data_IF_465022530851
#
_entry.id   IF_465022530851
#
_cell.length_a   1.000
_cell.length_b   1.000
_cell.length_c   1.000
_cell.angle_alpha   90.00
_cell.angle_beta   90.00
_cell.angle_gamma   90.00
#
_symmetry.space_group_name_H-M   'P 1'
#
loop_
_entity.id
_entity.type
_entity.pdbx_description
1 polymer ?
#
# COMPACT_ATOMS: atom_id res chain seq x y z
N UNK A 1 -5.02 26.73 3.24
CA UNK A 1 -5.02 26.03 2.31
C UNK A 1 -6.32 25.17 2.77
N UNK A 2 -7.23 25.14 2.10
CA UNK A 2 -9.07 24.42 1.97
C UNK A 2 -8.51 23.35 2.13
N UNK A 3 -9.82 22.07 2.63
CA UNK A 3 -9.49 20.29 3.34
C UNK A 3 -9.13 19.96 1.40
N UNK A 4 -9.64 20.51 0.49
CA UNK A 4 -9.90 19.94 -0.83
C UNK A 4 -8.38 20.07 -1.47
N UNK A 5 -7.69 21.53 -1.35
CA UNK A 5 -6.18 21.79 -1.41
C UNK A 5 -5.15 21.17 -0.63
N UNK A 6 -5.44 20.84 0.83
CA UNK A 6 -4.16 19.96 1.86
C UNK A 6 -4.69 18.29 1.35
N UNK A 7 -5.84 18.01 0.99
CA UNK A 7 -5.88 16.08 0.31
C UNK A 7 -5.07 16.67 -1.12
N UNK A 8 -5.13 17.15 -1.87
CA UNK A 8 -4.46 17.07 -3.11
C UNK A 8 -3.10 17.55 -3.17
N UNK A 9 -2.41 18.15 -2.10
CA UNK A 9 -1.15 18.26 -1.51
C UNK A 9 -0.43 16.88 -0.76
N UNK A 10 -1.27 16.54 -0.41
CA UNK A 10 -1.19 15.06 0.62
C UNK A 10 -1.23 13.79 -0.30
N UNK A 11 -0.36 12.99 -0.30
CA UNK A 11 -0.36 11.59 -1.51
C UNK A 11 0.55 12.20 -2.43
N UNK A 12 0.87 13.33 -3.27
CA UNK A 12 1.25 13.65 -4.65
C UNK A 12 2.60 14.25 -3.98
N UNK A 13 2.72 15.08 -2.94
CA UNK A 13 4.04 16.30 -2.42
C UNK A 13 4.46 16.05 -1.02
N UNK A 14 3.98 14.97 -0.24
CA UNK A 14 3.77 15.12 0.87
C UNK A 14 3.21 13.81 1.69
N UNK A 15 4.32 12.72 1.59
CA UNK A 15 3.16 11.38 2.53
C UNK A 15 3.89 11.09 4.25
N UNK A 16 3.51 10.35 4.79
CA UNK A 16 3.98 10.53 6.39
C UNK A 16 4.41 8.57 6.28
N UNK A 17 5.46 8.47 6.74
CA UNK A 17 6.22 7.11 6.89
C UNK A 17 5.92 6.80 8.62
N UNK A 18 5.29 5.78 8.81
CA UNK A 18 5.17 5.23 10.60
C UNK A 18 6.38 4.38 10.43
N UNK A 19 6.71 4.45 11.75
CA UNK A 19 7.71 4.10 12.04
C UNK A 19 8.02 2.46 12.99
N UNK A 20 6.13 2.34 13.00
CA UNK A 20 5.91 0.86 13.04
C UNK A 20 4.99 0.51 11.77
N UNK A 21 5.27 0.10 10.42
CA UNK A 21 4.81 -0.20 9.20
C UNK A 21 3.49 -1.05 9.45
N UNK A 22 3.59 -1.85 10.12
CA UNK A 22 2.29 -2.68 10.45
C UNK A 22 0.80 -2.12 10.86
N UNK A 23 1.17 -0.94 11.52
CA UNK A 23 0.13 0.09 11.98
C UNK A 23 -0.83 0.78 10.53
N UNK A 24 0.44 1.34 9.65
CA UNK A 24 -0.06 1.77 8.47
C UNK A 24 -0.78 1.16 7.64
N UNK A 25 -0.87 -0.35 7.59
CA UNK A 25 -1.78 -0.90 6.79
C UNK A 25 -3.10 -1.81 7.10
N UNK A 26 -3.85 -1.41 6.58
CA UNK A 26 -5.36 -2.53 6.94
C UNK A 26 -5.30 -3.91 6.52
N UNK A 27 -5.30 -5.00 7.63
CA UNK A 27 -5.41 -6.15 7.63
C UNK A 27 -6.24 -6.61 6.77
N UNK A 28 -7.21 -6.36 6.57
CA UNK A 28 -8.27 -6.89 5.67
C UNK A 28 -7.74 -7.28 4.14
N UNK A 29 -7.19 -6.11 3.76
CA UNK A 29 -6.96 -5.87 2.47
C UNK A 29 -5.36 -6.38 2.47
N UNK A 30 -4.94 -6.76 0.87
CA UNK A 30 -3.24 -7.14 0.61
C UNK A 30 -3.01 -6.00 0.46
N UNK A 31 -1.51 -6.17 0.76
CA UNK A 31 -0.32 -5.34 0.49
C UNK A 31 -0.57 -4.14 -0.58
N UNK A 32 -0.42 -5.54 -1.80
CA UNK A 32 -0.88 -5.13 -3.28
C UNK A 32 -2.03 -4.10 -3.19
N UNK A 33 -2.76 -4.31 -3.00
CA UNK A 33 -4.73 -3.72 -3.10
C UNK A 33 -4.18 -2.34 -2.64
N UNK A 34 -3.64 -2.13 -1.02
CA UNK A 34 -3.66 -1.07 -0.71
C UNK A 34 -2.42 -0.05 -1.69
N UNK A 35 -1.62 -0.08 -2.16
CA UNK A 35 -0.91 0.39 -2.74
C UNK A 35 -1.62 1.17 -4.43
N UNK A 36 -2.04 -0.04 -4.77
CA UNK A 36 -3.11 0.23 -5.94
C UNK A 36 -4.39 1.41 -5.85
N UNK A 37 -4.95 0.90 -4.82
CA UNK A 37 -6.01 2.21 -4.49
C UNK A 37 -4.94 3.55 -3.82
N UNK A 38 -3.58 3.79 -3.39
CA UNK A 38 -2.85 4.73 -3.42
C UNK A 38 -2.96 5.32 -4.64
N UNK A 39 -2.44 4.75 -5.15
CA UNK A 39 -2.29 5.26 -7.04
C UNK A 39 -2.95 5.58 -7.51
N UNK A 40 -4.27 4.96 -7.81
CA UNK A 40 -5.83 5.01 -8.20
C UNK A 40 -6.09 6.64 -7.96
N UNK A 41 -6.22 6.96 -6.59
CA UNK A 41 -6.43 7.93 -5.29
C UNK A 41 -6.14 9.06 -6.21
N UNK A 42 -4.49 9.07 -5.98
CA UNK A 42 -3.61 10.34 -6.01
C UNK A 42 -3.35 10.61 -7.42
N UNK A 43 -3.11 9.51 -8.58
CA UNK A 43 -2.44 9.78 -10.07
C UNK A 43 -3.73 9.27 -10.59
N UNK A 44 -4.78 8.93 -10.86
CA UNK A 44 -5.61 8.99 -11.21
C UNK A 44 -5.61 7.86 -12.87
N UNK A 45 -4.68 6.89 -12.01
CA UNK A 45 -4.46 5.41 -13.44
C UNK A 45 -5.71 4.72 -13.17
N UNK A 46 -5.76 3.99 -14.03
CA UNK A 46 -6.35 2.93 -14.00
C UNK A 46 -6.08 1.70 -13.50
N UNK A 47 -6.75 0.15 -13.15
CA UNK A 47 -6.45 -0.04 -12.60
C UNK A 47 -4.93 -0.95 -12.81
N UNK A 48 -5.52 -1.70 -13.88
CA UNK A 48 -3.91 -2.01 -15.08
C UNK A 48 -3.17 -0.84 -15.06
N UNK A 49 -3.19 -0.14 -15.08
CA UNK A 49 -1.71 0.88 -14.94
C UNK A 49 -1.32 1.01 -13.65
N UNK A 50 -1.97 1.04 -12.34
CA UNK A 50 -1.69 1.20 -11.14
C UNK A 50 -0.89 0.07 -10.53
N UNK A 51 -1.04 -1.36 -11.41
CA UNK A 51 -0.84 -2.71 -10.86
C UNK A 51 0.66 -2.88 -11.36
N UNK A 52 0.85 -2.32 -12.73
CA UNK A 52 2.08 -1.77 -13.43
C UNK A 52 3.28 -1.40 -12.64
N UNK A 53 2.90 0.36 -12.17
CA UNK A 53 3.13 1.44 -11.31
C UNK A 53 3.53 0.75 -10.14
N UNK A 54 2.87 -0.37 -9.78
CA UNK A 54 3.08 -0.82 -8.17
C UNK A 54 4.60 -1.49 -8.32
N UNK A 55 4.04 -2.99 -9.48
CA UNK A 55 5.19 -3.77 -9.51
C UNK A 55 6.67 -3.34 -9.59
N UNK A 56 7.02 -2.17 -10.51
CA UNK A 56 7.73 -1.53 -10.96
C UNK A 56 8.39 -0.82 -10.03
N UNK A 57 7.68 -0.01 -8.77
CA UNK A 57 8.00 0.49 -7.41
C UNK A 57 8.43 -0.30 -6.55
N UNK A 58 7.92 -1.77 -6.54
CA UNK A 58 8.61 -2.54 -6.02
C UNK A 58 9.57 -3.29 -6.08
N UNK A 59 10.23 -3.60 -7.38
CA UNK A 59 11.31 -3.45 -7.80
C UNK A 59 12.32 -2.84 -7.82
N UNK A 60 11.85 -1.76 -7.87
CA UNK A 60 12.92 -0.61 -7.23
C UNK A 60 13.70 -0.52 -6.22
N UNK A 61 12.97 -1.06 -5.34
CA UNK A 61 13.31 -0.86 -3.31
C UNK A 61 13.71 -2.31 -3.67
N UNK A 62 13.73 -3.52 -4.47
CA UNK A 62 14.05 -4.73 -3.97
C UNK A 62 13.47 -5.57 -3.29
N UNK A 63 11.87 -5.23 -3.20
CA UNK A 63 10.70 -6.51 -2.70
C UNK A 63 11.27 -7.49 -3.53
N UNK A 64 11.15 -8.58 -2.93
CA UNK A 64 11.53 -9.75 -3.35
C UNK A 64 10.34 -10.49 -3.96
N UNK A 65 9.52 -11.03 -5.02
CA UNK A 65 8.54 -11.62 -5.97
C UNK A 65 7.21 -10.65 -5.85
N UNK A 66 7.66 -9.31 -6.35
CA UNK A 66 6.43 -8.48 -6.76
C UNK A 66 5.29 -8.79 -7.15
N UNK A 67 5.23 -10.14 -7.78
CA UNK A 67 4.44 -10.17 -8.94
C UNK A 67 3.24 -11.28 -7.98
N UNK A 68 3.85 -12.10 -6.80
CA UNK A 68 3.21 -13.04 -6.14
C UNK A 68 3.11 -12.95 -4.40
N UNK A 69 4.00 -12.97 -3.80
CA UNK A 69 4.13 -12.84 -2.43
C UNK A 69 3.19 -11.72 -1.49
N UNK A 70 3.62 -10.68 -2.72
CA UNK A 70 3.65 -8.87 -1.37
C UNK A 70 2.07 -8.46 -2.07
N UNK A 71 1.40 -9.29 -3.47
CA UNK A 71 0.37 -8.62 -3.90
C UNK A 71 -1.49 -9.37 -3.73
N UNK A 72 -0.34 -10.75 -2.80
CA UNK A 72 -1.66 -11.89 -2.29
C UNK A 72 -1.30 -12.10 -0.83
N UNK A 73 -0.59 -11.70 -0.01
CA UNK A 73 -0.19 -11.22 1.32
C UNK A 73 -1.44 -10.33 1.61
N UNK A 74 -2.57 -10.59 2.64
CA UNK A 74 -2.96 -10.09 3.94
C UNK A 74 -1.83 -9.70 4.95
N UNK A 75 -1.67 -8.50 5.29
CA UNK A 75 -0.71 -8.49 6.35
C UNK A 75 -0.68 -9.40 7.70
N UNK A 76 -0.45 -10.47 7.50
CA UNK A 76 -0.59 -11.12 8.69
C UNK A 76 -0.35 -10.85 10.21
N UNK A 77 -1.43 -11.00 11.02
CA UNK A 77 -1.23 -10.93 12.25
C UNK A 77 -0.06 -12.30 12.36
N UNK A 78 0.73 -12.21 13.22
CA UNK A 78 2.10 -12.97 13.17
C UNK A 78 1.40 -14.62 13.39
N UNK A 79 1.72 -15.66 13.27
CA UNK A 79 1.04 -16.62 13.13
C UNK A 79 0.93 -17.46 14.55
N UNK A 80 0.55 -16.46 15.88
CA UNK A 80 0.30 -17.02 17.11
C UNK A 80 -0.26 -16.22 18.06
N UNK A 81 -1.34 -15.28 17.55
CA UNK A 81 -2.14 -14.65 17.82
C UNK A 81 -3.53 -15.14 18.16
N UNK A 82 -3.55 -16.20 17.59
CA UNK A 82 -5.46 -16.65 17.25
C UNK A 82 -5.47 -18.25 18.04
N UNK A 83 -4.79 -18.53 18.87
CA UNK A 83 -4.76 -19.27 19.77
C UNK A 83 -4.47 -19.35 21.26
N UNK A 84 -5.61 -18.72 21.93
CA UNK A 84 -6.16 -18.60 23.63
C UNK A 84 -7.63 -18.81 23.39
N UNK A 85 -8.02 -19.38 23.94
CA UNK A 85 -8.71 -19.61 25.54
C UNK A 85 -8.47 -18.16 25.84
#
# INVERSE_FOLDING_TARGET
MSASQLRRYRGGRCAMIFQEPLLAFDPVYTVGQQIIEGLRRHEGLSRQAARDRALEALRQVRIPSPSGGWMLTRTRCPAGCASGR
#
